data_IF_303491630098
#
_entry.id   IF_303491630098
#
_cell.length_a   1.000
_cell.length_b   1.000
_cell.length_c   1.000
_cell.angle_alpha   90.00
_cell.angle_beta   90.00
_cell.angle_gamma   90.00
#
_symmetry.space_group_name_H-M   'P 1'
#
loop_
_entity.id
_entity.type
_entity.pdbx_description
1 polymer ?
#
# COMPACT_ATOMS: atom_id res chain seq x y z
N UNK A 1 -4.16 -3.56 -8.74
CA UNK A 1 -3.04 -2.51 -8.85
C UNK A 1 -3.55 -1.97 -7.24
N UNK A 2 -2.02 -1.58 -6.60
CA UNK A 2 -2.25 -1.05 -5.45
C UNK A 2 -2.01 0.31 -5.05
N UNK A 3 -2.68 1.14 -4.44
CA UNK A 3 -2.55 2.52 -4.35
C UNK A 3 -1.80 3.00 -2.78
N UNK A 4 -1.12 3.34 -2.62
CA UNK A 4 -0.06 4.05 -1.43
C UNK A 4 -0.62 5.36 -1.49
N UNK A 5 -1.35 5.98 -0.15
CA UNK A 5 -1.20 7.66 0.05
C UNK A 5 -0.16 7.86 1.09
N UNK A 6 0.50 8.66 0.59
CA UNK A 6 1.47 9.50 1.47
C UNK A 6 1.12 10.67 2.08
N UNK A 7 1.77 10.21 3.54
CA UNK A 7 1.08 11.32 4.41
C UNK A 7 2.08 11.98 5.23
N UNK A 8 2.76 13.37 5.16
CA UNK A 8 3.57 13.69 5.97
C UNK A 8 3.11 14.98 6.84
N UNK A 9 3.38 14.42 8.26
CA UNK A 9 2.93 15.48 9.22
C UNK A 9 1.31 15.84 9.20
N UNK A 10 0.81 14.38 8.95
CA UNK A 10 -0.90 14.61 8.82
C UNK A 10 -1.66 15.54 7.49
N UNK A 11 -0.31 15.96 6.42
CA UNK A 11 -0.62 16.32 4.96
C UNK A 11 -0.40 15.48 4.14
N UNK A 12 -1.43 15.18 3.34
CA UNK A 12 -1.68 14.16 2.32
C UNK A 12 -0.62 15.34 0.78
N UNK A 13 0.82 14.30 0.93
CA UNK A 13 1.45 14.64 -0.41
C UNK A 13 1.57 14.06 -1.33
N UNK A 14 1.22 13.07 -1.36
CA UNK A 14 0.89 12.36 -2.80
C UNK A 14 0.25 11.34 -2.90
N UNK A 15 -0.28 10.27 -4.00
CA UNK A 15 -0.67 8.83 -4.48
C UNK A 15 0.10 8.50 -5.05
N UNK A 16 0.32 6.95 -4.86
CA UNK A 16 1.35 6.70 -6.00
C UNK A 16 0.38 4.98 -6.12
N UNK A 17 0.18 4.99 -7.29
CA UNK A 17 -0.18 3.84 -8.03
C UNK A 17 0.40 2.59 -8.58
N UNK A 18 1.00 0.99 -7.89
CA UNK A 18 1.73 0.68 -8.59
C UNK A 18 0.69 -0.59 -9.12
N UNK A 19 1.40 -1.09 -10.28
CA UNK A 19 1.16 -2.76 -10.19
C UNK A 19 2.18 -3.73 -10.33
N UNK A 20 1.48 -4.81 -11.53
CA UNK A 20 2.19 -5.85 -10.91
C UNK A 20 4.00 -5.53 -11.79
N UNK A 21 4.88 -6.62 -10.77
CA UNK A 21 6.26 -6.28 -10.55
C UNK A 21 6.98 -4.80 -10.47
N UNK A 22 5.84 -3.85 -9.62
CA UNK A 22 6.68 -3.06 -9.65
C UNK A 22 7.58 -2.84 -8.01
N UNK A 23 8.56 -1.72 -8.08
CA UNK A 23 9.74 -1.67 -7.01
C UNK A 23 9.77 -0.48 -6.58
N UNK A 24 9.42 -0.07 -5.63
CA UNK A 24 9.68 1.13 -4.74
C UNK A 24 10.78 0.99 -4.29
N UNK A 25 11.83 1.87 -3.99
CA UNK A 25 12.90 2.59 -3.30
C UNK A 25 11.84 3.83 -2.04
N UNK A 26 11.90 3.68 -1.00
CA UNK A 26 12.03 4.86 -0.29
C UNK A 26 12.66 5.69 0.89
N UNK A 27 12.88 6.91 0.77
CA UNK A 27 13.90 7.42 1.39
C UNK A 27 14.34 8.90 1.44
N UNK A 28 15.12 9.43 2.51
CA UNK A 28 15.12 10.82 2.32
C UNK A 28 16.10 10.91 1.23
N UNK A 29 16.68 10.24 0.72
CA UNK A 29 17.82 10.09 -0.42
C UNK A 29 17.29 10.77 -1.80
N UNK A 30 17.61 12.03 -2.84
CA UNK A 30 16.76 12.32 -3.46
C UNK A 30 16.51 11.38 -4.99
N UNK A 31 17.32 9.85 -4.75
CA UNK A 31 17.27 9.25 -5.64
C UNK A 31 16.29 7.94 -5.40
N UNK A 32 16.36 8.08 -4.47
CA UNK A 32 14.56 6.94 -3.96
C UNK A 32 13.44 7.32 -4.91
N UNK A 33 12.74 6.20 -5.11
CA UNK A 33 11.29 6.73 -6.28
C UNK A 33 10.43 7.11 -5.26
N UNK A 34 10.17 7.29 -4.49
CA UNK A 34 9.65 7.99 -2.89
C UNK A 34 10.83 8.70 -2.13
N UNK A 35 10.65 9.91 -2.40
CA UNK A 35 11.67 10.66 -1.41
C UNK A 35 10.77 11.23 -0.63
N UNK A 36 11.42 10.86 0.65
CA UNK A 36 11.04 11.33 1.96
C UNK A 36 11.89 12.35 2.72
N UNK A 37 11.21 13.77 2.42
CA UNK A 37 12.05 14.82 3.04
C UNK A 37 12.26 15.36 4.60
N UNK A 38 12.48 13.95 5.58
CA UNK A 38 12.10 14.40 7.15
C UNK A 38 13.61 13.84 7.52
N UNK A 39 13.84 14.06 8.69
CA UNK A 39 15.24 13.81 9.18
C UNK A 39 15.05 12.42 9.85
N UNK A 40 14.08 12.35 10.45
CA UNK A 40 13.77 10.86 10.87
C UNK A 40 13.81 9.47 10.04
N UNK A 41 13.87 9.88 8.95
CA UNK A 41 14.22 9.17 7.45
C UNK A 41 15.02 8.44 7.13
N UNK A 42 15.81 7.31 7.13
CA UNK A 42 17.49 7.45 6.60
C UNK A 42 16.92 7.69 5.10
N UNK A 43 18.33 7.38 4.73
CA UNK A 43 18.61 8.40 3.26
C UNK A 43 17.96 7.07 2.57
N UNK A 44 18.19 5.44 2.78
CA UNK A 44 17.63 4.27 2.23
C UNK A 44 16.61 3.50 3.33
N UNK A 45 15.62 3.97 3.35
CA UNK A 45 14.90 3.48 4.69
C UNK A 45 13.90 2.10 4.47
N UNK A 46 13.21 1.91 3.06
CA UNK A 46 12.33 0.67 2.90
C UNK A 46 12.21 0.49 1.61
N UNK A 47 12.23 -0.63 0.87
CA UNK A 47 11.52 -1.09 -0.53
C UNK A 47 10.32 -1.55 -0.75
N UNK A 48 9.08 -0.77 -1.51
CA UNK A 48 8.13 -1.74 -1.56
C UNK A 48 7.84 -2.30 -2.81
N UNK A 49 7.74 -3.77 -2.71
CA UNK A 49 7.34 -4.05 -4.14
C UNK A 49 6.57 -5.38 -4.53
N UNK A 50 5.60 -5.15 -5.77
CA UNK A 50 4.37 -6.17 -5.65
C UNK A 50 4.92 -7.01 -6.30
N UNK A 51 4.32 -8.63 -5.62
CA UNK A 51 5.30 -9.73 -5.83
C UNK A 51 3.50 -10.31 -6.47
N UNK A 52 3.56 -10.94 -7.34
CA UNK A 52 1.97 -11.40 -7.71
C UNK A 52 0.32 -10.65 -7.23
N UNK A 53 0.32 -10.94 -6.62
CA UNK A 53 -0.99 -10.77 -6.07
C UNK A 53 -0.20 -9.55 -4.61
N UNK A 54 0.33 -9.72 -4.05
CA UNK A 54 1.03 -9.18 -2.92
C UNK A 54 1.87 -8.19 -2.96
N UNK A 55 1.81 -6.91 -2.26
CA UNK A 55 2.45 -5.88 -1.51
C UNK A 55 3.52 -6.13 0.18
N UNK A 56 4.65 -6.01 -0.57
CA UNK A 56 5.48 -6.49 0.37
C UNK A 56 6.54 -5.37 0.57
N UNK A 57 6.99 -5.02 1.95
CA UNK A 57 8.14 -3.98 2.38
C UNK A 57 8.76 -4.59 3.25
N UNK A 58 10.09 -3.89 3.04
CA UNK A 58 11.30 -4.54 3.45
C UNK A 58 12.13 -3.23 3.84
N UNK A 59 12.35 -3.69 5.57
CA UNK A 59 13.32 -2.44 5.95
C UNK A 59 14.97 -2.45 5.47
N UNK A 60 15.27 -1.34 4.82
CA UNK A 60 16.37 -1.35 4.22
C UNK A 60 18.05 -0.98 5.58
N UNK A 61 17.66 -1.40 6.59
CA UNK A 61 18.57 -1.10 7.55
C UNK A 61 18.08 -0.20 8.54
N UNK A 62 17.21 0.78 8.47
CA UNK A 62 16.80 2.17 8.60
C UNK A 62 17.58 2.62 9.75
N UNK A 63 17.42 3.32 10.11
CA UNK A 63 17.88 4.24 11.62
C UNK A 63 16.50 4.01 12.51
N UNK A 64 15.11 4.76 12.52
CA UNK A 64 14.15 4.47 12.82
C UNK A 64 13.20 3.54 13.19
N UNK A 65 13.38 2.44 11.92
CA UNK A 65 12.73 1.56 12.00
C UNK A 65 11.36 1.52 11.02
N UNK A 66 10.83 0.70 10.62
CA UNK A 66 9.74 0.75 9.71
C UNK A 66 8.49 -0.10 10.58
N UNK A 67 7.76 0.28 10.65
CA UNK A 67 6.50 0.53 11.47
C UNK A 67 4.91 -0.21 10.36
N UNK A 68 4.80 -1.01 10.45
CA UNK A 68 3.78 -1.38 9.49
C UNK A 68 2.44 -1.84 10.90
N UNK A 69 1.36 -1.01 10.89
CA UNK A 69 0.21 -1.36 11.79
C UNK A 69 0.38 -1.56 13.34
N UNK A 70 1.56 -0.52 13.74
CA UNK A 70 2.28 -0.80 14.64
C UNK A 70 2.92 -1.03 15.18
N UNK A 71 3.53 -2.15 14.29
CA UNK A 71 4.57 -2.80 15.02
C UNK A 71 5.70 -3.18 13.92
N UNK A 72 6.86 -2.88 14.37
CA UNK A 72 8.40 -2.57 14.19
C UNK A 72 8.55 -4.07 12.85
N UNK A 73 8.69 -3.71 11.55
CA UNK A 73 8.87 -4.98 11.11
C UNK A 73 10.29 -4.87 10.06
N UNK A 74 10.95 -5.81 10.21
CA UNK A 74 12.13 -6.04 8.99
C UNK A 74 11.44 -6.08 7.21
N UNK A 75 10.69 -7.10 7.62
CA UNK A 75 10.08 -7.21 6.18
C UNK A 75 8.42 -7.43 6.93
N UNK A 76 7.34 -7.44 5.75
CA UNK A 76 6.05 -7.40 6.26
C UNK A 76 5.42 -7.41 4.73
N UNK A 77 4.23 -8.38 4.48
CA UNK A 77 3.02 -8.56 3.59
C UNK A 77 1.94 -7.11 4.21
N UNK A 78 2.30 -6.37 3.31
CA UNK A 78 0.60 -5.16 3.40
C UNK A 78 -0.22 -5.66 2.90
N UNK A 79 -1.71 -5.02 3.69
CA UNK A 79 -2.67 -5.45 2.94
C UNK A 79 -3.77 -3.96 3.19
N UNK A 80 -4.69 -4.62 2.37
CA UNK A 80 -5.52 -3.23 2.78
C UNK A 80 -6.27 -2.42 3.75
N UNK A 81 -5.53 -1.23 4.14
CA UNK A 81 -5.94 -0.34 5.36
C UNK A 81 -4.48 0.25 6.45
N UNK A 82 -3.79 -0.85 5.92
CA UNK A 82 -2.49 -0.74 6.23
C UNK A 82 -1.52 0.35 6.21
N UNK A 83 -1.53 1.06 7.30
CA UNK A 83 -1.05 1.73 8.01
C UNK A 83 0.86 2.03 8.41
N UNK A 84 1.52 2.41 7.48
CA UNK A 84 2.93 1.86 7.25
C UNK A 84 3.57 3.86 7.77
N UNK A 85 4.33 3.29 9.07
CA UNK A 85 4.99 4.90 9.15
C UNK A 85 6.03 4.58 9.39
N UNK A 86 7.09 5.84 8.57
CA UNK A 86 8.46 5.31 8.11
C UNK A 86 8.68 6.70 9.29
N UNK A 87 9.66 6.63 9.58
CA UNK A 87 10.17 7.69 10.57
C UNK A 87 9.24 8.17 11.44
N UNK A 88 9.33 9.14 11.73
CA UNK A 88 8.38 10.11 12.83
C UNK A 88 7.32 10.88 12.30
N UNK A 89 7.27 11.06 11.21
CA UNK A 89 6.62 11.73 10.44
C UNK A 89 5.92 11.55 9.53
N UNK A 90 6.54 10.45 8.54
CA UNK A 90 5.78 10.01 7.59
C UNK A 90 4.66 8.97 7.70
N UNK A 91 3.86 8.92 7.15
CA UNK A 91 2.86 7.59 6.76
C UNK A 91 2.69 7.44 5.26
N UNK A 92 2.02 5.88 5.08
CA UNK A 92 1.75 5.59 4.02
C UNK A 92 0.81 4.91 4.33
N UNK A 93 -0.22 4.80 3.87
CA UNK A 93 -1.59 3.99 3.89
C UNK A 93 -1.90 3.41 2.73
N UNK A 94 -2.15 2.60 2.79
CA UNK A 94 -2.02 1.08 1.84
C UNK A 94 -3.63 1.03 1.09
N UNK A 95 -4.18 1.03 -0.13
CA UNK A 95 -5.30 0.39 -0.09
C UNK A 95 -5.15 -0.56 -1.60
N UNK A 96 -5.93 -1.90 -1.24
CA UNK A 96 -5.19 -2.97 -2.25
C UNK A 96 -7.05 -3.25 -2.82
N UNK A 97 -6.91 -3.01 -4.10
CA UNK A 97 -8.19 -3.43 -4.71
C UNK A 97 -9.25 -4.81 -4.31
N UNK A 98 -10.32 -4.50 -4.02
CA UNK A 98 -10.66 -6.12 -3.88
C UNK A 98 -10.33 -6.91 -5.01
N UNK A 99 -10.61 -8.83 -4.62
CA UNK A 99 -10.13 -9.30 -5.62
C UNK A 99 -11.13 -9.12 -6.22
N UNK A 100 -11.31 -9.64 -7.44
CA UNK A 100 -11.96 -9.44 -8.95
C UNK A 100 -13.31 -10.65 -8.48
N UNK A 101 -14.49 -10.54 -8.40
CA UNK A 101 -15.64 -11.28 -8.42
C UNK A 101 -15.54 -11.83 -9.73
N UNK A 102 -15.78 -13.06 -9.94
CA UNK A 102 -16.23 -13.71 -11.66
C UNK A 102 -17.58 -13.23 -11.92
N UNK A 103 -17.19 -12.11 -11.41
CA UNK A 103 -18.10 -12.02 -11.27
C UNK A 103 -18.33 -12.21 -11.87
N UNK A 104 -18.39 -12.33 -11.32
CA UNK A 104 -18.93 -12.13 -11.49
C UNK A 104 -20.01 -12.71 -11.34
N UNK A 105 -19.49 -12.32 -11.54
CA UNK A 105 -20.70 -12.69 -11.37
C UNK A 105 -21.44 -12.52 -11.48
N UNK A 106 -21.45 -12.97 -11.81
CA UNK A 106 -21.99 -12.87 -11.39
C UNK A 106 -22.45 -13.14 -10.92
N UNK A 107 -22.88 -13.08 -10.85
CA UNK A 107 -23.52 -13.67 -10.61
C UNK A 107 -24.25 -12.76 -10.76
N UNK A 108 -23.64 -13.51 -10.63
CA UNK A 108 -25.10 -12.85 -10.17
C UNK A 108 -24.59 -12.71 -9.22
N UNK A 109 -24.63 -12.60 -8.99
CA UNK A 109 -25.74 -12.84 -9.16
C UNK A 109 -25.47 -12.57 -7.95
N UNK A 110 -25.17 -12.33 -8.46
CA UNK A 110 -25.69 -11.95 -8.02
C UNK A 110 -26.50 -11.70 -6.99
N UNK A 111 -25.64 -11.46 -7.65
CA UNK A 111 -26.72 -11.05 -7.39
C UNK A 111 -26.68 -10.42 -6.95
N UNK A 112 -26.94 -10.64 -7.11
CA UNK A 112 -27.00 -10.35 -7.33
C UNK A 112 -27.59 -10.60 -6.65
N UNK A 113 -27.56 -10.76 -6.89
CA UNK A 113 -28.77 -9.82 -7.46
C UNK A 113 -29.00 -10.18 -6.99
N UNK A 114 -28.75 -10.51 -7.74
CA UNK A 114 -29.26 -9.91 -7.47
C UNK A 114 -29.91 -10.11 -7.72
N UNK A 115 -30.03 -10.11 -7.57
CA UNK A 115 -30.70 -10.10 -7.85
C UNK A 115 -30.48 -10.19 -7.73
N UNK A 116 -30.82 -9.99 -8.28
CA UNK A 116 -31.25 -9.83 -8.52
C UNK A 116 -31.52 -9.71 -8.33
N UNK A 117 -31.41 -10.04 -8.83
CA UNK A 117 -32.10 -9.25 -8.80
C UNK A 117 -31.84 -9.88 -8.72
N UNK A 118 -31.43 -10.35 -9.11
CA UNK A 118 -32.24 -9.95 -9.49
C UNK A 118 -32.16 -9.84 -9.29
N UNK A 119 -32.15 -9.95 -10.11
CA UNK A 119 -32.28 -9.77 -10.04
C UNK A 119 -32.46 -9.44 -10.18
N UNK A 120 -31.98 -9.55 -10.57
CA UNK A 120 -32.54 -9.31 -10.53
C UNK A 120 -32.03 -9.06 -10.41
N UNK A 121 -31.39 -9.49 -11.07
CA UNK A 121 -31.71 -9.11 -10.82
C UNK A 121 -31.80 -8.93 -10.42
N UNK A 122 -31.07 -8.91 -10.87
CA UNK A 122 -31.62 -8.43 -11.22
C UNK A 122 -31.25 -8.49 -10.74
#
# INVERSE_FOLDING_TARGET
>A
MFTLELTLKNLVLKEYTLSYGAKLSLGRYSKNDIVLKDMSVSRHHATIEVRGQKLLIFDAGSKNGTIVNGTKAKFAELYHGHVVQIGKNCRIKVSVPPPKKKDSTITGEHDQETSTLNPNIS
#
